data_IF_843977448102
#
_entry.id   IF_843977448102
#
_cell.length_a   1.000
_cell.length_b   1.000
_cell.length_c   1.000
_cell.angle_alpha   90.00
_cell.angle_beta   90.00
_cell.angle_gamma   90.00
#
_symmetry.space_group_name_H-M   'P 1'
#
loop_
_entity.id
_entity.type
_entity.pdbx_description
1 polymer ?
#
# COMPACT_ATOMS: atom_id res chain seq x y z
N UNK A 1 25.39 87.51 20.37
CA UNK A 1 26.68 86.81 19.55
C UNK A 1 26.26 85.53 18.53
N UNK A 2 26.07 85.39 17.47
CA UNK A 2 26.71 84.36 16.87
C UNK A 2 26.26 82.84 16.40
N UNK A 3 26.19 82.31 15.43
CA UNK A 3 25.99 82.66 14.26
C UNK A 3 25.89 80.39 13.73
N UNK A 4 24.92 80.63 12.45
CA UNK A 4 24.76 79.30 11.45
C UNK A 4 24.93 78.20 11.99
N UNK A 5 23.46 77.51 11.56
CA UNK A 5 23.10 77.02 9.92
C UNK A 5 23.94 75.46 9.68
N UNK A 6 23.34 74.52 9.61
CA UNK A 6 23.27 73.39 8.74
C UNK A 6 22.31 72.60 8.97
N UNK A 7 21.30 72.14 7.56
CA UNK A 7 20.61 71.19 7.24
C UNK A 7 21.12 69.96 6.78
N UNK A 8 19.95 68.98 7.00
CA UNK A 8 20.40 67.92 6.02
C UNK A 8 19.09 67.15 6.31
N UNK A 9 18.30 66.81 5.40
CA UNK A 9 17.31 65.65 4.97
C UNK A 9 17.03 64.65 5.81
N UNK A 10 15.75 64.38 5.20
CA UNK A 10 14.81 63.56 5.14
C UNK A 10 15.27 62.31 4.64
N UNK A 11 14.89 61.21 5.70
CA UNK A 11 14.72 59.82 5.05
C UNK A 11 13.53 58.84 5.59
N UNK A 12 12.42 59.69 5.57
CA UNK A 12 11.03 59.12 5.60
C UNK A 12 11.23 58.29 4.01
N UNK A 13 10.29 56.62 4.06
CA UNK A 13 10.44 56.30 2.94
C UNK A 13 11.69 55.15 2.52
N UNK A 14 12.44 54.19 2.99
CA UNK A 14 12.34 52.85 2.63
C UNK A 14 11.89 51.78 2.96
N UNK A 15 10.56 50.99 3.51
CA UNK A 15 10.31 50.13 4.36
C UNK A 15 8.70 50.00 3.14
N UNK A 16 8.94 49.80 2.10
CA UNK A 16 7.29 48.87 1.19
C UNK A 16 8.31 48.38 0.25
N UNK A 17 8.87 46.93 -0.01
CA UNK A 17 9.28 46.56 -1.15
C UNK A 17 9.72 45.03 -0.62
N UNK A 18 9.04 44.48 0.44
CA UNK A 18 9.03 43.47 0.77
C UNK A 18 7.46 43.01 1.15
N UNK A 19 6.84 43.56 0.16
CA UNK A 19 5.43 42.83 -0.26
C UNK A 19 5.61 41.18 -0.50
N UNK A 20 5.81 40.51 0.69
CA UNK A 20 6.27 39.27 0.60
C UNK A 20 4.62 39.32 1.53
N UNK A 21 3.40 38.62 0.62
CA UNK A 21 2.00 37.88 1.27
C UNK A 21 2.43 37.16 2.51
N UNK A 22 2.47 37.87 3.54
CA UNK A 22 2.10 36.89 4.79
C UNK A 22 0.88 35.91 4.19
N UNK A 23 1.31 35.14 3.95
CA UNK A 23 0.20 33.35 3.82
C UNK A 23 -0.14 33.61 5.45
N UNK A 24 -1.49 33.88 6.06
CA UNK A 24 -1.82 33.22 6.63
C UNK A 24 -2.59 31.99 6.83
N UNK A 25 -1.79 31.48 7.62
CA UNK A 25 -1.46 29.19 7.38
C UNK A 25 -3.58 29.67 8.39
N UNK A 26 -4.44 28.95 7.34
CA UNK A 26 -5.64 28.77 7.91
C UNK A 26 -5.47 28.28 9.83
N UNK A 27 -6.55 28.01 9.91
CA UNK A 27 -6.77 27.55 11.29
C UNK A 27 -6.84 25.38 10.81
N UNK A 28 -7.79 25.81 9.72
CA UNK A 28 -7.68 24.58 9.29
C UNK A 28 -6.11 23.61 8.92
N UNK A 29 -5.94 24.17 8.18
CA UNK A 29 -4.43 24.10 7.84
C UNK A 29 -3.57 23.48 8.92
N UNK A 30 -3.76 24.42 10.22
CA UNK A 30 -3.00 24.17 11.42
C UNK A 30 -3.40 22.73 12.23
N UNK A 31 -4.79 22.33 12.44
CA UNK A 31 -5.72 21.84 12.66
C UNK A 31 -5.13 20.28 12.27
N UNK A 32 -5.20 20.39 10.85
CA UNK A 32 -4.77 19.26 9.96
C UNK A 32 -3.08 18.79 10.29
N UNK A 33 -2.48 19.50 9.85
CA UNK A 33 -1.03 19.47 10.50
C UNK A 33 -0.91 18.58 11.56
N UNK A 34 -1.63 18.95 12.62
CA UNK A 34 -1.41 18.21 14.03
C UNK A 34 -2.22 17.29 13.86
N UNK A 35 -2.82 17.04 13.38
CA UNK A 35 -3.50 15.78 13.21
C UNK A 35 -2.84 14.43 12.94
N UNK A 36 -1.82 14.99 11.42
CA UNK A 36 -1.58 14.47 10.39
C UNK A 36 0.39 13.85 11.40
N UNK A 37 0.74 14.85 12.08
CA UNK A 37 1.61 14.60 13.15
C UNK A 37 1.31 13.52 14.06
N UNK A 38 0.03 13.71 14.79
CA UNK A 38 -0.42 12.51 16.01
C UNK A 38 -0.58 11.19 15.50
N UNK A 39 -0.99 11.42 13.81
CA UNK A 39 -1.13 9.44 13.55
C UNK A 39 -0.48 9.36 12.32
N UNK A 40 0.94 10.13 13.10
CA UNK A 40 1.83 9.81 11.97
C UNK A 40 2.53 8.32 12.95
N UNK A 41 2.87 8.08 14.17
CA UNK A 41 3.51 7.53 14.65
C UNK A 41 2.50 6.08 15.01
N UNK A 42 1.41 6.44 14.56
CA UNK A 42 0.08 5.52 15.12
C UNK A 42 0.56 4.49 14.08
N UNK A 43 0.94 4.94 12.34
CA UNK A 43 0.60 4.26 11.14
C UNK A 43 1.67 3.45 11.42
N UNK A 44 3.22 4.27 12.07
CA UNK A 44 4.50 3.50 11.79
C UNK A 44 4.34 2.24 12.59
N UNK A 45 3.68 2.61 13.84
CA UNK A 45 3.65 1.50 15.20
C UNK A 45 2.65 0.20 14.21
N UNK A 46 1.39 0.69 13.73
CA UNK A 46 0.74 -0.49 12.73
C UNK A 46 1.52 -0.95 11.59
N UNK A 47 2.10 -0.56 10.80
CA UNK A 47 2.94 -0.68 10.15
C UNK A 47 4.04 -1.68 10.33
N UNK A 48 4.73 -1.27 11.46
CA UNK A 48 5.91 -2.30 11.35
C UNK A 48 4.92 -3.87 11.97
N UNK A 49 3.62 -3.87 13.14
CA UNK A 49 3.00 -4.77 13.01
C UNK A 49 2.36 -5.71 12.03
N UNK A 50 1.30 -5.16 11.30
CA UNK A 50 1.34 -5.28 9.91
C UNK A 50 2.26 -6.27 9.06
N UNK A 51 3.71 -5.72 8.67
CA UNK A 51 5.17 -6.08 8.07
C UNK A 51 5.18 -7.93 8.88
N UNK A 52 5.28 -7.29 10.64
CA UNK A 52 5.67 -8.85 11.27
C UNK A 52 4.88 -9.92 10.84
N UNK A 53 3.51 -9.43 10.63
CA UNK A 53 2.53 -10.51 10.81
C UNK A 53 2.60 -10.85 9.13
N UNK A 54 2.78 -10.31 8.16
CA UNK A 54 3.21 -10.83 6.79
C UNK A 54 4.24 -11.43 6.65
N UNK A 55 5.25 -11.00 7.23
CA UNK A 55 6.44 -11.61 7.28
C UNK A 55 6.40 -13.42 8.37
N UNK A 56 5.61 -13.44 8.99
CA UNK A 56 5.15 -14.78 10.00
C UNK A 56 4.46 -15.75 9.26
N UNK A 57 3.88 -15.13 8.00
CA UNK A 57 2.97 -15.86 6.90
C UNK A 57 3.59 -16.30 6.08
N UNK A 58 4.53 -15.75 5.62
CA UNK A 58 5.10 -15.85 4.45
C UNK A 58 6.52 -16.75 4.49
N UNK A 59 7.04 -16.72 5.42
CA UNK A 59 8.62 -17.54 5.95
C UNK A 59 7.79 -18.93 6.53
N UNK A 60 6.33 -19.05 7.48
CA UNK A 60 5.78 -20.10 7.40
C UNK A 60 4.56 -20.03 7.32
N UNK A 61 4.26 -20.73 6.49
CA UNK A 61 2.37 -20.86 5.64
C UNK A 61 1.67 -21.89 6.39
N UNK A 62 0.99 -21.33 7.34
CA UNK A 62 -0.10 -21.77 7.81
C UNK A 62 -1.58 -21.49 8.45
N UNK A 63 -2.24 -21.67 9.23
CA UNK A 63 -3.92 -21.36 9.54
C UNK A 63 -3.45 -20.32 10.66
N UNK A 64 -3.11 -20.77 11.47
CA UNK A 64 -2.38 -19.83 12.98
C UNK A 64 -2.04 -18.07 12.35
N UNK A 65 -0.81 -18.23 11.42
CA UNK A 65 -0.63 -17.01 10.71
C UNK A 65 -0.87 -16.39 10.06
N UNK A 66 -2.02 -17.15 8.88
CA UNK A 66 -2.44 -16.35 8.32
C UNK A 66 -4.00 -15.55 8.94
N UNK A 67 -4.30 -16.37 9.69
CA UNK A 67 -5.19 -15.86 10.94
C UNK A 67 -4.87 -14.57 11.23
N UNK A 68 -3.81 -14.60 12.05
CA UNK A 68 -3.21 -13.04 12.77
C UNK A 68 -2.85 -12.02 11.72
N UNK A 69 -2.24 -12.34 10.19
CA UNK A 69 -2.24 -11.38 9.08
C UNK A 69 -3.37 -11.27 8.63
N UNK A 70 -4.32 -11.60 8.92
CA UNK A 70 -5.72 -11.14 7.90
C UNK A 70 -6.31 -10.27 9.35
N UNK A 71 -6.22 -10.78 10.67
CA UNK A 71 -7.07 -9.60 11.62
C UNK A 71 -6.27 -8.00 11.61
N UNK A 72 -4.65 -8.54 11.52
CA UNK A 72 -4.36 -7.21 11.32
C UNK A 72 -4.35 -6.25 10.75
N UNK A 73 -4.29 -6.86 9.02
CA UNK A 73 -4.76 -6.48 7.91
C UNK A 73 -6.29 -5.36 7.84
N UNK A 74 -7.04 -6.19 8.48
CA UNK A 74 -8.15 -5.78 8.35
C UNK A 74 -8.73 -4.86 10.12
N UNK A 75 -7.76 -4.63 10.92
CA UNK A 75 -7.93 -3.82 12.10
C UNK A 75 -7.19 -2.23 11.40
N UNK A 76 -5.64 -2.23 10.43
CA UNK A 76 -5.55 -1.54 9.68
C UNK A 76 -6.64 -0.49 9.01
N UNK A 77 -7.26 -1.40 8.15
CA UNK A 77 -8.28 -0.93 6.86
C UNK A 77 -9.23 -0.29 7.73
N UNK A 78 -9.88 -0.63 9.21
CA UNK A 78 -10.33 0.46 9.72
C UNK A 78 -10.07 1.32 10.22
N UNK A 79 -8.79 1.52 10.79
CA UNK A 79 -8.02 2.69 10.99
C UNK A 79 -7.80 3.37 10.13
N UNK A 80 -6.89 3.18 8.78
CA UNK A 80 -7.03 3.87 7.81
C UNK A 80 -8.20 4.48 6.81
N UNK A 81 -9.52 3.49 6.67
CA UNK A 81 -10.64 4.77 6.71
C UNK A 81 -10.69 6.16 7.54
N UNK A 82 -10.70 5.62 8.90
CA UNK A 82 -11.06 6.78 9.71
C UNK A 82 -10.06 7.89 9.59
N UNK A 83 -8.85 7.86 9.36
CA UNK A 83 -7.98 8.58 9.14
C UNK A 83 -8.37 9.44 8.24
N UNK A 84 -8.89 8.57 6.96
CA UNK A 84 -8.56 9.23 5.71
C UNK A 84 -10.43 10.29 5.99
N UNK A 85 -11.59 9.31 6.44
CA UNK A 85 -12.70 10.74 6.85
C UNK A 85 -12.29 11.25 7.17
N UNK A 86 -11.67 11.62 8.47
CA UNK A 86 -10.98 12.92 9.27
C UNK A 86 -10.62 14.06 8.13
N UNK A 87 -9.14 13.12 7.61
CA UNK A 87 -8.64 14.38 6.75
C UNK A 87 -8.93 14.60 5.52
N UNK A 88 -10.31 14.05 4.77
CA UNK A 88 -10.91 14.36 3.94
C UNK A 88 -12.25 15.40 4.35
N UNK A 89 -12.25 16.11 5.37
CA UNK A 89 -13.42 17.23 5.91
C UNK A 89 -12.61 18.64 5.50
N UNK A 90 -11.23 18.54 5.53
CA UNK A 90 -10.44 19.63 4.77
C UNK A 90 -10.29 19.90 3.53
N UNK A 91 -10.58 21.51 3.38
CA UNK A 91 -10.12 21.56 1.92
C UNK A 91 -8.71 21.95 1.42
N UNK A 92 -8.48 20.81 1.53
CA UNK A 92 -6.31 20.61 2.06
C UNK A 92 -5.72 20.70 0.62
N UNK A 93 -6.88 21.20 -0.44
CA UNK A 93 -6.31 21.53 -1.94
C UNK A 93 -6.06 23.10 -1.90
N UNK A 94 -6.39 24.06 -0.64
CA UNK A 94 -6.28 25.40 -0.67
C UNK A 94 -4.95 25.62 0.28
N UNK A 95 -4.35 24.26 0.98
CA UNK A 95 -3.34 24.57 1.79
C UNK A 95 -2.30 24.90 1.26
N UNK A 96 -1.37 26.27 2.01
CA UNK A 96 -0.51 26.44 1.41
C UNK A 96 0.49 25.78 1.68
N UNK A 97 0.87 25.50 2.52
CA UNK A 97 1.56 23.31 2.54
C UNK A 97 2.00 22.70 1.82
N UNK A 98 2.79 22.70 0.68
CA UNK A 98 2.69 21.62 -0.25
C UNK A 98 2.70 19.90 0.12
N UNK A 99 3.56 20.01 1.44
CA UNK A 99 3.91 18.79 1.81
C UNK A 99 2.91 18.14 2.56
N UNK A 100 2.24 18.91 3.75
CA UNK A 100 1.04 18.80 4.17
C UNK A 100 -0.06 18.40 3.60
N UNK A 101 -0.21 18.53 1.83
CA UNK A 101 -1.31 18.49 0.91
C UNK A 101 -0.94 17.14 0.41
N UNK A 102 0.35 16.79 0.33
CA UNK A 102 0.76 15.30 -0.39
C UNK A 102 0.36 14.37 0.13
N UNK A 103 1.28 14.57 1.73
CA UNK A 103 1.15 13.55 3.09
C UNK A 103 -0.56 13.49 2.97
N UNK A 104 -1.46 14.20 3.39
CA UNK A 104 -3.07 14.29 3.37
C UNK A 104 -3.71 13.44 1.78
N UNK A 105 -3.20 13.86 1.20
CA UNK A 105 -4.06 13.33 -0.39
C UNK A 105 -3.45 11.71 -0.49
N UNK A 106 -1.98 11.21 0.05
CA UNK A 106 -1.82 10.25 0.22
C UNK A 106 -2.49 8.83 1.31
N UNK A 107 -2.75 10.01 2.29
CA UNK A 107 -3.55 8.73 3.72
C UNK A 107 -4.92 9.17 2.91
N UNK A 108 -5.56 9.82 2.75
CA UNK A 108 -6.86 9.81 1.89
C UNK A 108 -7.46 8.61 0.75
N UNK A 109 -6.13 8.05 -0.15
CA UNK A 109 -6.05 7.22 -1.31
C UNK A 109 -5.58 5.80 -0.39
N UNK A 110 -7.12 5.28 -0.16
CA UNK A 110 -6.81 3.70 0.84
C UNK A 110 -6.92 2.81 0.37
N UNK A 111 -6.60 2.24 -0.98
CA UNK A 111 -6.04 0.97 -1.88
C UNK A 111 -7.35 0.37 -1.78
N UNK A 112 -7.43 -0.87 -1.40
CA UNK A 112 -8.06 -1.93 -0.77
C UNK A 112 -8.74 -1.73 0.31
N UNK A 113 -8.25 -0.72 1.12
CA UNK A 113 -8.87 -0.79 2.50
C UNK A 113 -9.84 0.72 2.17
N UNK A 114 -10.64 0.96 0.95
CA UNK A 114 -11.69 1.43 1.03
C UNK A 114 -13.04 0.44 0.63
N UNK A 115 -12.91 -0.22 0.89
CA UNK A 115 -14.04 -1.35 -0.01
C UNK A 115 -14.77 -1.87 2.09
N UNK A 116 -16.03 -1.74 1.56
CA UNK A 116 -16.43 -2.77 2.64
C UNK A 116 -15.82 -3.87 3.42
N UNK A 117 -16.24 -3.92 5.13
CA UNK A 117 -15.08 -4.92 5.70
C UNK A 117 -15.26 -6.58 5.27
N UNK A 118 -16.57 -7.10 5.00
CA UNK A 118 -17.16 -7.96 3.85
C UNK A 118 -16.47 -8.09 2.81
N UNK A 119 -16.44 -7.22 2.16
CA UNK A 119 -15.67 -7.36 0.40
C UNK A 119 -14.44 -7.71 1.01
N UNK A 120 -13.96 -6.24 1.46
CA UNK A 120 -12.24 -6.72 1.77
C UNK A 120 -11.83 -7.72 2.09
N UNK A 121 -12.07 -8.41 2.99
CA UNK A 121 -12.11 -9.75 3.74
C UNK A 121 -12.33 -10.74 2.59
N UNK A 122 -13.17 -10.97 1.66
CA UNK A 122 -13.11 -11.44 0.38
C UNK A 122 -12.01 -11.63 -0.27
N UNK A 123 -11.41 -9.92 -0.44
CA UNK A 123 -10.37 -10.17 -1.14
C UNK A 123 -9.29 -10.25 -0.41
N UNK A 124 -9.22 -10.36 0.65
CA UNK A 124 -8.09 -10.45 1.37
C UNK A 124 -7.80 -12.23 1.58
N UNK A 125 -9.05 -12.99 1.22
CA UNK A 125 -9.23 -14.29 1.50
C UNK A 125 -8.62 -15.31 -0.23
N UNK A 126 -9.14 -14.23 -1.50
CA UNK A 126 -8.74 -14.58 -2.60
C UNK A 126 -7.50 -14.33 -2.82
N UNK A 127 -6.86 -13.36 -2.23
CA UNK A 127 -5.29 -13.13 -2.73
C UNK A 127 -4.48 -14.42 -1.63
N UNK A 128 -4.60 -14.53 -0.55
CA UNK A 128 -4.49 -15.44 0.26
C UNK A 128 -4.25 -17.22 -0.50
N UNK A 129 -4.99 -17.31 -0.86
CA UNK A 129 -5.80 -18.28 -1.55
C UNK A 129 -4.51 -18.82 -2.57
N UNK A 130 -4.68 -17.78 -3.73
CA UNK A 130 -4.09 -18.16 -4.84
C UNK A 130 -2.35 -17.81 -4.52
N UNK A 131 -1.77 -17.23 -3.49
CA UNK A 131 -0.05 -16.76 -2.68
C UNK A 131 -0.07 -18.77 -1.90
N UNK A 132 -1.52 -18.98 -1.46
CA UNK A 132 -0.48 -20.25 -0.59
C UNK A 132 -0.79 -21.17 -2.06
N UNK A 133 -1.46 -21.26 -2.67
CA UNK A 133 -1.80 -22.08 -4.03
C UNK A 133 -0.06 -22.57 -4.52
N UNK A 134 -0.05 -21.16 -5.49
CA UNK A 134 1.32 -21.15 -5.76
C UNK A 134 2.55 -21.26 -4.93
N UNK A 135 2.21 -21.75 -3.82
CA UNK A 135 3.72 -21.92 -2.93
C UNK A 135 3.69 -23.32 -2.46
N UNK A 136 2.61 -24.03 -2.53
CA UNK A 136 2.47 -25.27 -1.61
C UNK A 136 2.49 -26.46 -2.96
N UNK A 137 1.80 -25.76 -3.98
CA UNK A 137 1.74 -26.87 -5.33
C UNK A 137 2.75 -28.03 -5.38
N UNK A 138 2.70 -29.01 -6.00
CA UNK A 138 3.78 -29.90 -6.39
C UNK A 138 3.55 -30.77 -7.37
N UNK A 139 4.88 -30.65 -7.97
CA UNK A 139 4.05 -31.89 -9.41
C UNK A 139 4.54 -33.47 -9.61
N UNK A 140 3.94 -34.41 -10.50
CA UNK A 140 4.33 -35.44 -10.12
C UNK A 140 5.79 -35.51 -11.40
N UNK A 141 6.74 -36.41 -10.88
CA UNK A 141 7.83 -36.32 -12.05
C UNK A 141 8.11 -36.99 -13.35
N UNK A 142 8.19 -37.05 -14.59
CA UNK A 142 7.42 -36.98 -15.57
C UNK A 142 8.03 -38.32 -15.97
N UNK A 143 8.84 -39.35 -15.60
CA UNK A 143 9.88 -40.67 -15.84
C UNK A 143 9.03 -41.31 -14.51
N UNK A 144 8.60 -40.86 -13.50
CA UNK A 144 7.97 -41.51 -11.99
C UNK A 144 6.85 -40.92 -11.28
N UNK A 145 5.59 -41.12 -12.01
CA UNK A 145 4.32 -40.83 -11.25
C UNK A 145 4.00 -41.09 -9.89
N UNK A 146 5.33 -41.87 -9.41
CA UNK A 146 5.05 -42.32 -7.76
C UNK A 146 5.27 -41.17 -7.54
N UNK A 147 6.38 -40.03 -7.58
CA UNK A 147 6.68 -39.14 -6.93
C UNK A 147 6.60 -37.91 -7.02
N UNK A 148 5.78 -37.28 -6.49
CA UNK A 148 4.80 -35.96 -6.53
C UNK A 148 5.40 -34.92 -5.54
N UNK A 149 6.37 -35.08 -5.97
CA UNK A 149 7.66 -33.93 -4.26
C UNK A 149 7.89 -32.47 -5.20
N UNK A 150 8.07 -32.41 -6.66
CA UNK A 150 8.32 -31.25 -7.17
C UNK A 150 7.69 -30.00 -7.12
N UNK A 151 8.49 -29.27 -6.46
CA UNK A 151 7.85 -27.38 -6.55
C UNK A 151 7.93 -27.32 -7.46
N UNK A 152 7.84 -25.46 -8.08
CA UNK A 152 8.49 -24.68 -8.51
C UNK A 152 9.90 -24.35 -8.53
N UNK A 153 10.51 -24.21 -7.10
CA UNK A 153 11.44 -23.99 -6.69
C UNK A 153 12.36 -24.45 -5.39
N UNK A 154 13.15 -25.13 -6.02
CA UNK A 154 14.00 -25.24 -7.24
C UNK A 154 13.79 -26.16 -8.23
N UNK A 155 12.76 -27.01 -8.28
CA UNK A 155 12.81 -28.22 -9.42
C UNK A 155 12.32 -28.12 -10.86
N UNK A 156 11.36 -27.85 -10.49
CA UNK A 156 10.61 -27.09 -12.26
C UNK A 156 11.54 -26.11 -12.58
N UNK A 157 12.00 -24.90 -12.14
CA UNK A 157 12.51 -24.11 -12.88
C UNK A 157 14.04 -24.28 -13.37
N UNK A 158 14.84 -25.19 -12.51
CA UNK A 158 16.09 -25.41 -12.93
C UNK A 158 15.63 -26.71 -13.97
N UNK A 159 14.71 -27.78 -14.18
CA UNK A 159 14.20 -28.55 -15.17
C UNK A 159 14.10 -27.73 -16.21
N UNK A 160 12.69 -26.82 -16.23
CA UNK A 160 12.70 -25.95 -17.45
C UNK A 160 13.69 -25.05 -18.00
N UNK A 161 14.97 -24.98 -17.19
CA UNK A 161 16.18 -23.44 -17.38
C UNK A 161 17.15 -24.84 -18.15
N UNK A 162 17.30 -26.31 -18.04
CA UNK A 162 18.36 -27.24 -18.45
C UNK A 162 17.92 -28.29 -19.39
N UNK A 163 17.13 -28.98 -19.04
CA UNK A 163 16.17 -29.95 -20.06
C UNK A 163 16.07 -29.23 -20.88
N UNK A 164 16.71 -30.28 -22.87
CA UNK A 164 16.15 -30.67 -23.71
C UNK A 164 15.50 -30.97 -24.57
N UNK A 165 14.35 -32.05 -23.45
CA UNK A 165 13.94 -33.32 -24.06
C UNK A 165 12.15 -32.28 -24.26
N UNK A 166 11.75 -32.33 -25.46
CA UNK A 166 10.55 -31.47 -25.45
C UNK A 166 9.84 -31.74 -24.83
N UNK A 167 9.43 -33.42 -24.56
CA UNK A 167 8.24 -34.10 -24.39
C UNK A 167 8.03 -34.08 -22.56
N UNK A 168 9.30 -34.35 -21.83
CA UNK A 168 9.46 -32.91 -20.25
C UNK A 168 9.01 -31.84 -19.97
N UNK A 169 9.81 -31.07 -21.04
CA UNK A 169 9.34 -29.66 -20.86
C UNK A 169 7.62 -28.89 -21.08
N UNK A 170 7.09 -30.03 -21.94
CA UNK A 170 5.76 -30.07 -22.27
C UNK A 170 5.21 -30.16 -21.25
N UNK A 171 5.31 -31.46 -20.46
CA UNK A 171 4.79 -31.83 -19.83
C UNK A 171 4.87 -31.26 -18.28
N UNK A 172 5.68 -30.84 -17.99
CA UNK A 172 5.57 -29.93 -16.52
C UNK A 172 5.21 -28.28 -17.01
N UNK A 173 5.54 -27.70 -18.03
CA UNK A 173 4.50 -26.72 -18.32
C UNK A 173 3.21 -26.91 -18.11
N UNK A 174 2.41 -28.29 -19.01
CA UNK A 174 1.36 -28.42 -18.27
C UNK A 174 0.35 -29.07 -16.78
N UNK A 175 1.26 -29.63 -16.00
CA UNK A 175 1.49 -30.18 -15.06
C UNK A 175 1.30 -28.79 -14.06
N UNK A 176 2.35 -28.15 -14.27
CA UNK A 176 2.27 -26.65 -13.42
C UNK A 176 1.30 -26.01 -14.10
N UNK A 177 0.78 -25.72 -15.08
CA UNK A 177 -0.60 -24.57 -15.51
C UNK A 177 -1.74 -25.71 -14.56
N UNK A 178 -1.77 -26.49 -14.82
CA UNK A 178 -3.16 -27.53 -14.19
C UNK A 178 -3.30 -27.50 -12.20
N UNK A 179 -1.83 -27.85 -12.41
CA UNK A 179 -2.16 -27.52 -10.72
C UNK A 179 -1.76 -26.15 -9.95
N UNK A 180 -0.87 -25.21 -10.57
CA UNK A 180 -0.89 -23.78 -9.57
C UNK A 180 -1.79 -23.14 -10.57
N UNK A 181 -2.08 -22.86 -11.78
CA UNK A 181 -2.96 -21.56 -12.67
C UNK A 181 -4.15 -22.06 -12.51
N UNK A 182 -4.78 -23.50 -13.45
CA UNK A 182 -5.96 -23.63 -13.66
C UNK A 182 -7.35 -23.35 -11.98
N UNK A 183 -7.06 -23.95 -11.28
CA UNK A 183 -7.28 -23.77 -9.69
C UNK A 183 -7.30 -22.52 -9.16
N UNK A 184 -6.96 -21.03 -9.35
CA UNK A 184 -6.36 -20.32 -9.10
C UNK A 184 -7.48 -19.00 -9.80
N UNK A 185 -8.35 -19.91 -10.93
CA UNK A 185 -9.07 -18.94 -12.07
C UNK A 185 -10.43 -17.86 -10.84
N UNK A 186 -10.69 -18.91 -10.24
CA UNK A 186 -12.15 -17.99 -9.52
C UNK A 186 -11.80 -17.07 -8.77
N UNK A 187 -10.67 -17.47 -7.66
CA UNK A 187 -10.13 -16.52 -7.05
C UNK A 187 -9.55 -14.78 -7.50
N UNK A 188 -8.75 -15.10 -8.18
CA UNK A 188 -7.92 -13.88 -9.65
C UNK A 188 -9.19 -13.31 -10.43
N UNK A 189 -10.26 -14.15 -10.65
CA UNK A 189 -11.78 -13.36 -10.88
C UNK A 189 -12.14 -12.49 -9.72
N UNK A 190 -12.36 -12.76 -8.86
CA UNK A 190 -12.97 -12.32 -7.89
C UNK A 190 -11.81 -10.94 -7.34
N UNK A 191 -10.52 -11.37 -7.31
CA UNK A 191 -9.22 -10.44 -7.18
C UNK A 191 -9.51 -9.47 -7.79
N UNK A 192 -9.80 -9.30 -9.49
CA UNK A 192 -10.09 -8.29 -10.50
C UNK A 192 -10.88 -7.37 -10.48
N UNK A 193 -12.22 -8.18 -9.90
CA UNK A 193 -13.50 -7.28 -9.53
C UNK A 193 -13.64 -6.80 -8.71
N UNK A 194 -13.10 -7.14 -7.30
CA UNK A 194 -13.28 -6.62 -6.18
C UNK A 194 -12.28 -4.99 -6.14
N UNK A 195 -10.95 -5.50 -6.89
CA UNK A 195 -9.62 -4.71 -7.22
C UNK A 195 -10.57 -3.30 -8.19
N UNK A 196 -11.41 -3.41 -9.65
CA UNK A 196 -12.11 -2.80 -9.92
C UNK A 196 -13.01 -1.55 -9.36
N UNK A 197 -13.92 -2.26 -8.14
CA UNK A 197 -14.61 -1.64 -7.05
C UNK A 197 -13.88 -0.31 -6.76
N UNK A 198 -12.80 -1.07 -5.81
CA UNK A 198 -11.64 -0.45 -4.78
C UNK A 198 -11.30 0.71 -5.54
N UNK A 199 -10.45 0.36 -6.94
CA UNK A 199 -10.37 1.41 -8.00
C UNK A 199 -11.23 2.83 -8.58
N UNK A 200 -12.48 2.17 -8.79
CA UNK A 200 -13.72 3.20 -8.49
C UNK A 200 -13.84 4.10 -7.71
N UNK A 201 -13.15 3.63 -6.24
CA UNK A 201 -14.10 3.91 -5.05
C UNK A 201 -13.19 5.07 -4.19
N UNK A 202 -11.78 4.64 -5.19
CA UNK A 202 -10.59 5.39 -5.07
C UNK A 202 -10.67 6.95 -5.62
N UNK A 203 -11.45 6.88 -6.72
CA UNK A 203 -10.83 7.75 -8.04
C UNK A 203 -11.81 9.30 -7.08
#
# INVERSE_FOLDING_TARGET
>A
MRFFSAVILAFALVCCALGGKLVSVSDDELEARRYVEQVDEEILSRRNVGTEAEWAYESDINEDNLMVKNEVAAANAVFLKEVANTLKKYEYESFSDEDLKRKIRKLTKLGYSVLPEDTFAEMLDAINRMQENYAKVKVCDYRDNSKCDLALEPELTEIMATSRDPEELKYYWQQWYDAAGAPTRDDFQKYVDLNGVAARMNS
#
